data_IF_366067946565
#
_entry.id   IF_366067946565
#
_cell.length_a   1.000
_cell.length_b   1.000
_cell.length_c   1.000
_cell.angle_alpha   90.00
_cell.angle_beta   90.00
_cell.angle_gamma   90.00
#
_symmetry.space_group_name_H-M   'P 1'
#
loop_
_entity.id
_entity.type
_entity.pdbx_description
1 polymer ?
#
# COMPACT_ATOMS: atom_id res chain seq x y z
N UNK A 1 19.20 -4.23 0.70
CA UNK A 1 18.98 -4.30 2.64
C UNK A 1 17.72 -3.90 1.82
N UNK A 2 16.69 -4.41 2.83
CA UNK A 2 15.38 -4.24 2.14
C UNK A 2 14.20 -3.80 3.35
N UNK A 3 14.00 -2.63 3.36
CA UNK A 3 13.13 -2.09 4.29
C UNK A 3 11.78 -3.18 4.29
N UNK A 4 11.48 -3.65 5.49
CA UNK A 4 10.04 -4.65 5.69
C UNK A 4 9.00 -3.79 5.93
N UNK A 5 8.13 -3.68 4.46
CA UNK A 5 6.88 -2.91 5.09
C UNK A 5 5.24 -4.11 5.36
N UNK A 6 4.53 -3.97 5.60
CA UNK A 6 3.19 -4.76 6.06
C UNK A 6 2.40 -3.45 5.72
N UNK A 7 0.86 -4.34 5.52
CA UNK A 7 -0.53 -3.27 5.14
C UNK A 7 -1.42 -4.66 5.05
N UNK A 8 -2.58 -4.32 5.90
CA UNK A 8 -3.61 -3.91 6.17
C UNK A 8 -4.83 -3.72 5.63
N UNK A 9 -5.63 -4.32 5.11
CA UNK A 9 -7.00 -3.23 4.86
C UNK A 9 -8.11 -3.92 5.65
N UNK A 10 -8.54 -2.90 6.57
CA UNK A 10 -9.62 -3.33 7.18
C UNK A 10 -11.31 -2.82 7.06
N UNK A 11 -12.25 -3.19 6.52
CA UNK A 11 -13.74 -2.91 6.33
C UNK A 11 -14.50 -3.31 7.28
N UNK A 12 -15.61 -2.54 7.64
CA UNK A 12 -16.41 -3.07 8.86
C UNK A 12 -15.60 -3.88 10.15
N UNK A 13 -14.75 -3.40 10.74
CA UNK A 13 -14.09 -3.96 11.88
C UNK A 13 -13.51 -5.45 11.48
N UNK A 14 -12.95 -5.85 10.00
CA UNK A 14 -12.88 -6.50 10.25
C UNK A 14 -11.13 -6.61 8.87
N UNK A 15 -10.17 -7.44 8.96
CA UNK A 15 -9.30 -7.66 7.70
C UNK A 15 -9.48 -8.06 6.96
N UNK A 16 -9.58 -7.49 5.21
CA UNK A 16 -10.14 -8.17 4.57
C UNK A 16 -9.17 -8.45 3.47
N UNK A 17 -8.00 -7.79 3.59
CA UNK A 17 -6.78 -8.15 3.00
C UNK A 17 -5.36 -7.82 3.87
N UNK A 18 -4.15 -8.27 3.46
CA UNK A 18 -2.95 -7.72 4.11
C UNK A 18 -2.07 -8.29 3.19
N UNK A 19 -1.09 -7.50 3.12
CA UNK A 19 0.33 -7.90 2.33
C UNK A 19 1.36 -7.00 3.15
N UNK A 20 2.81 -7.78 1.96
CA UNK A 20 3.96 -7.54 2.58
C UNK A 20 4.57 -7.42 1.23
N UNK A 21 5.93 -6.00 1.36
CA UNK A 21 6.68 -6.03 0.37
C UNK A 21 7.67 -7.55 -0.07
N UNK A 22 7.11 -7.93 -1.25
CA UNK A 22 8.01 -9.50 -1.84
C UNK A 22 8.03 -9.83 -2.95
N UNK A 23 8.54 -11.16 -3.23
CA UNK A 23 9.12 -11.10 -4.75
C UNK A 23 7.44 -11.99 -5.37
N UNK A 24 7.06 -11.31 -6.98
CA UNK A 24 5.79 -12.27 -7.24
C UNK A 24 5.75 -13.69 -6.68
N UNK A 25 4.92 -14.49 -6.16
CA UNK A 25 4.64 -15.56 -5.93
C UNK A 25 5.43 -16.62 -7.20
N UNK A 26 5.90 -17.75 -7.21
CA UNK A 26 6.50 -18.18 -8.49
C UNK A 26 7.47 -18.18 -9.04
N UNK A 27 8.00 -17.07 -8.65
CA UNK A 27 9.15 -15.80 -9.03
C UNK A 27 10.45 -16.01 -8.38
N UNK A 28 11.63 -16.51 -8.93
CA UNK A 28 12.58 -15.84 -8.22
C UNK A 28 13.32 -14.77 -7.39
N UNK A 29 13.62 -15.05 -6.28
CA UNK A 29 13.80 -14.33 -5.23
C UNK A 29 14.65 -13.36 -5.08
N UNK A 30 14.81 -12.42 -6.85
CA UNK A 30 16.31 -12.13 -7.15
C UNK A 30 15.87 -10.63 -7.23
N UNK A 31 17.11 -9.92 -6.85
CA UNK A 31 16.29 -7.94 -7.27
C UNK A 31 16.70 -8.49 -8.82
N UNK A 32 16.73 -7.34 -9.62
CA UNK A 32 16.64 -7.06 -10.77
C UNK A 32 16.59 -5.72 -10.63
N UNK A 33 17.56 -4.43 -10.77
CA UNK A 33 17.78 -3.26 -10.61
C UNK A 33 17.48 -2.61 -12.00
N UNK A 34 16.70 -1.98 -12.47
CA UNK A 34 16.92 -1.14 -13.97
C UNK A 34 16.44 0.18 -13.44
N UNK A 35 17.21 1.10 -14.19
CA UNK A 35 17.46 2.28 -13.77
C UNK A 35 17.42 2.60 -12.14
N UNK A 36 17.92 2.17 -11.62
CA UNK A 36 18.31 2.55 -10.10
C UNK A 36 17.29 2.20 -9.38
N UNK A 37 16.21 1.51 -10.45
CA UNK A 37 14.86 1.20 -9.20
C UNK A 37 14.54 -0.75 -9.03
N UNK A 38 14.28 -1.09 -8.54
CA UNK A 38 13.59 -2.15 -8.31
C UNK A 38 12.96 -2.87 -9.19
N UNK A 39 13.12 -4.20 -9.43
CA UNK A 39 12.19 -4.12 -10.87
C UNK A 39 11.11 -5.25 -10.20
N UNK A 40 11.70 -6.51 -9.25
CA UNK A 40 11.36 -7.56 -8.94
C UNK A 40 10.12 -7.57 -7.49
N UNK A 41 10.54 -7.14 -7.30
CA UNK A 41 9.53 -6.74 -6.16
C UNK A 41 8.55 -5.65 -5.94
N UNK A 42 6.92 -6.23 -5.37
CA UNK A 42 5.85 -5.62 -5.13
C UNK A 42 5.73 -5.03 -3.88
N UNK A 43 4.86 -3.53 -3.89
CA UNK A 43 4.87 -2.97 -2.52
C UNK A 43 3.74 -3.93 -1.59
N UNK A 44 3.98 -3.96 0.05
CA UNK A 44 2.65 -3.87 0.52
C UNK A 44 1.69 -3.99 0.04
N UNK A 45 1.20 -1.97 -0.51
CA UNK A 45 0.24 -1.76 -0.50
C UNK A 45 -0.44 -2.33 -1.64
N UNK A 46 0.61 -2.72 -2.53
CA UNK A 46 0.01 -3.18 -3.91
C UNK A 46 -0.05 -4.66 -3.72
N UNK A 47 0.21 -5.34 -2.59
CA UNK A 47 -0.06 -6.89 -2.52
C UNK A 47 -1.27 -6.71 -2.43
N UNK A 48 -1.47 -5.97 -1.02
CA UNK A 48 -2.74 -5.89 -0.33
C UNK A 48 -3.78 -5.93 -1.16
N UNK A 49 -3.85 -4.79 -2.49
CA UNK A 49 -4.74 -4.62 -2.97
C UNK A 49 -4.84 -5.45 -4.13
N UNK A 50 -3.81 -6.48 -4.68
CA UNK A 50 -4.22 -6.99 -6.15
C UNK A 50 -4.80 -8.19 -4.99
N UNK A 51 -4.48 -8.71 -3.86
CA UNK A 51 -4.99 -9.88 -2.96
C UNK A 51 -6.44 -10.07 -3.06
N UNK A 52 -7.05 -8.69 -2.50
CA UNK A 52 -8.83 -8.36 -3.24
C UNK A 52 -8.62 -8.54 -4.52
N UNK A 53 -8.27 -7.77 -5.68
CA UNK A 53 -8.37 -8.24 -6.68
C UNK A 53 -8.86 -9.92 -7.39
N UNK A 54 -7.69 -10.66 -6.89
CA UNK A 54 -7.42 -12.07 -6.99
C UNK A 54 -8.77 -12.77 -6.39
N UNK A 55 -8.85 -12.39 -5.04
CA UNK A 55 -10.35 -12.98 -4.34
C UNK A 55 -11.41 -12.28 -4.67
N UNK A 56 -11.56 -11.23 -5.67
CA UNK A 56 -13.30 -10.82 -5.72
C UNK A 56 -13.67 -9.66 -4.91
N UNK A 57 -12.46 -9.63 -4.17
CA UNK A 57 -13.32 -8.42 -3.06
C UNK A 57 -13.12 -7.20 -2.94
N UNK A 58 -14.06 -6.44 -2.74
CA UNK A 58 -14.02 -4.68 -2.94
C UNK A 58 -13.28 -4.67 -1.37
N UNK A 59 -12.40 -3.46 -1.56
CA UNK A 59 -11.88 -2.54 -0.90
C UNK A 59 -12.53 -1.67 -0.53
N UNK A 60 -12.97 -0.98 -1.46
CA UNK A 60 -13.87 0.19 -1.40
C UNK A 60 -14.20 0.80 0.14
N UNK A 61 -14.17 1.57 0.56
CA UNK A 61 -14.81 2.16 2.06
C UNK A 61 -13.71 1.65 2.90
N UNK A 62 -12.53 0.86 3.01
CA UNK A 62 -11.75 0.24 3.86
C UNK A 62 -10.74 0.64 4.20
N UNK A 63 -10.20 0.72 5.61
CA UNK A 63 -9.13 1.67 6.11
C UNK A 63 -7.98 0.90 6.02
N UNK A 64 -6.49 1.79 5.10
CA UNK A 64 -5.18 0.93 4.92
C UNK A 64 -4.33 1.15 6.10
N UNK A 65 -4.02 0.22 7.19
CA UNK A 65 -2.98 0.17 7.70
C UNK A 65 -1.96 -0.08 6.99
N UNK A 66 -0.49 0.86 7.38
CA UNK A 66 1.09 0.51 6.72
C UNK A 66 1.76 0.95 7.85
N UNK A 67 2.92 0.26 7.72
CA UNK A 67 3.73 -0.21 8.95
C UNK A 67 4.52 1.97 8.25
N UNK A 68 4.42 2.09 7.17
CA UNK A 68 5.74 3.52 6.73
C UNK A 68 4.80 3.81 6.19
N UNK A 69 5.04 5.12 6.22
CA UNK A 69 4.12 6.57 4.97
C UNK A 69 4.55 5.91 3.34
N UNK A 70 3.39 6.00 3.26
CA UNK A 70 3.17 5.57 1.50
C UNK A 70 3.55 6.22 0.56
N UNK A 71 4.33 5.65 -0.93
CA UNK A 71 5.10 5.84 -1.00
C UNK A 71 3.78 7.00 -2.48
N UNK A 72 4.17 7.51 -3.12
CA UNK A 72 3.13 8.51 -4.10
C UNK A 72 2.36 7.53 -5.26
N UNK A 73 3.59 6.36 -5.69
CA UNK A 73 2.55 5.35 -6.05
C UNK A 73 1.49 4.07 -5.73
N UNK A 74 1.80 3.98 -4.42
CA UNK A 74 1.15 3.26 -3.65
C UNK A 74 -0.08 3.86 -2.97
N UNK A 75 0.16 5.48 -2.97
CA UNK A 75 -1.03 6.47 -2.57
C UNK A 75 -2.06 6.24 -3.45
N UNK A 76 -1.44 6.49 -4.69
CA UNK A 76 -2.48 6.98 -6.14
C UNK A 76 -3.21 5.72 -6.08
N UNK A 77 -2.94 4.50 -5.67
CA UNK A 77 -3.19 2.70 -6.24
C UNK A 77 -4.43 2.67 -5.01
N UNK A 78 -3.94 3.51 -3.52
CA UNK A 78 -4.94 3.16 -2.54
C UNK A 78 -6.54 3.80 -2.78
N UNK A 79 -5.65 5.09 -3.36
CA UNK A 79 -7.02 5.85 -3.57
C UNK A 79 -8.05 5.38 -4.57
N UNK A 80 -6.93 4.96 -5.68
CA UNK A 80 -7.89 4.56 -6.70
C UNK A 80 -9.08 3.36 -6.49
N UNK A 81 -8.26 2.86 -5.54
CA UNK A 81 -9.02 1.49 -5.25
C UNK A 81 -10.63 1.84 -4.39
N UNK A 82 -10.31 2.96 -3.63
CA UNK A 82 -11.54 3.43 -3.03
C UNK A 82 -11.48 3.31 -1.56
N UNK A 83 -10.08 3.77 -1.07
CA UNK A 83 -9.76 3.33 0.47
C UNK A 83 -10.09 4.75 1.18
N UNK A 84 -10.51 4.49 2.06
CA UNK A 84 -11.63 5.90 2.67
C UNK A 84 -10.20 6.61 3.65
N UNK A 85 -9.34 6.09 4.58
CA UNK A 85 -8.50 6.25 5.42
C UNK A 85 -7.17 5.31 4.90
N UNK A 86 -6.39 6.47 5.52
CA UNK A 86 -4.70 5.55 5.37
C UNK A 86 -3.99 6.11 6.60
N UNK A 87 -3.46 5.25 7.76
CA UNK A 87 -2.97 4.96 8.66
C UNK A 87 -1.92 4.51 8.71
N UNK A 88 -0.92 5.31 9.27
CA UNK A 88 0.64 4.50 9.14
C UNK A 88 1.76 4.64 10.33
N UNK A 89 2.09 4.24 10.62
CA UNK A 89 3.00 4.37 12.03
C UNK A 89 4.23 5.29 11.89
N UNK A 90 5.05 5.44 10.73
CA UNK A 90 6.38 5.42 10.81
C UNK A 90 6.78 6.41 9.61
N UNK A 91 7.35 7.44 9.42
CA UNK A 91 7.65 8.26 8.45
C UNK A 91 8.94 7.65 7.56
N UNK A 92 8.55 8.10 6.73
CA UNK A 92 9.67 7.30 5.06
C UNK A 92 9.13 8.24 3.87
N UNK A 93 10.47 9.29 3.90
CA UNK A 93 10.23 10.08 2.88
C UNK A 93 9.14 10.50 2.11
N UNK A 94 8.13 11.12 3.20
CA UNK A 94 7.37 11.38 2.83
C UNK A 94 7.03 12.86 1.88
N UNK A 95 6.55 11.63 0.63
CA UNK A 95 6.11 12.96 -0.39
C UNK A 95 4.91 13.97 -0.33
N UNK A 96 4.95 15.24 -0.47
CA UNK A 96 4.03 16.41 0.16
C UNK A 96 2.71 15.58 -1.57
N UNK A 97 2.90 14.83 -2.30
CA UNK A 97 1.85 14.63 -3.17
C UNK A 97 0.85 13.94 -2.45
N UNK A 98 1.63 13.31 -1.64
CA UNK A 98 0.22 12.28 -0.90
C UNK A 98 -0.32 12.81 -0.11
N UNK A 99 -0.23 13.85 0.61
CA UNK A 99 -1.18 14.44 1.19
C UNK A 99 -2.10 15.66 0.69
N UNK A 100 -1.29 16.03 -0.37
CA UNK A 100 -2.32 16.74 -1.85
C UNK A 100 -3.34 15.88 -2.16
N UNK A 101 -3.08 14.78 -2.20
CA UNK A 101 -4.04 13.66 -3.01
C UNK A 101 -5.47 13.37 -2.18
N UNK A 102 -4.39 13.13 -0.91
CA UNK A 102 -5.71 12.82 -0.01
C UNK A 102 -6.42 13.96 0.22
N UNK A 103 -6.11 14.54 0.65
CA UNK A 103 -6.91 16.38 0.81
C UNK A 103 -7.62 16.75 -0.32
N UNK A 104 -7.61 16.18 -1.64
CA UNK A 104 -8.63 16.45 -2.92
C UNK A 104 -9.55 15.52 -2.66
N UNK A 105 -9.49 14.40 -2.21
CA UNK A 105 -10.45 13.25 -2.02
C UNK A 105 -10.93 13.37 -0.81
N UNK A 106 -10.69 13.96 0.11
CA UNK A 106 -10.99 13.76 1.93
C UNK A 106 -10.98 12.43 1.96
N UNK A 107 -9.85 12.31 1.55
CA UNK A 107 -9.11 10.49 2.63
C UNK A 107 -8.69 11.01 3.87
N UNK A 108 -8.41 10.79 4.95
CA UNK A 108 -8.11 11.17 6.40
C UNK A 108 -6.31 10.42 6.11
N UNK A 109 -5.56 11.08 6.13
CA UNK A 109 -4.00 10.90 6.31
C UNK A 109 -3.66 10.50 7.97
N UNK A 110 -3.75 9.65 8.36
CA UNK A 110 -3.03 9.87 9.89
C UNK A 110 -1.96 8.95 10.51
N UNK A 111 -1.42 9.70 11.29
CA UNK A 111 0.02 9.12 11.96
C UNK A 111 -0.31 7.92 13.09
N UNK A 112 0.06 6.91 13.28
CA UNK A 112 -0.42 6.37 14.59
C UNK A 112 0.27 6.72 15.53
#
# INVERSE_FOLDING_TARGET
HRLHVGCLLVKNNRIISQGYNGHLPGCKHESIVRNNHEQSTVHAEQNAICDCAKRGVSCEGATAYVTHYPCIICCRLLLASGIKQIKYLEDYKNDDLVKYFCGQLNVQLIKL
#
